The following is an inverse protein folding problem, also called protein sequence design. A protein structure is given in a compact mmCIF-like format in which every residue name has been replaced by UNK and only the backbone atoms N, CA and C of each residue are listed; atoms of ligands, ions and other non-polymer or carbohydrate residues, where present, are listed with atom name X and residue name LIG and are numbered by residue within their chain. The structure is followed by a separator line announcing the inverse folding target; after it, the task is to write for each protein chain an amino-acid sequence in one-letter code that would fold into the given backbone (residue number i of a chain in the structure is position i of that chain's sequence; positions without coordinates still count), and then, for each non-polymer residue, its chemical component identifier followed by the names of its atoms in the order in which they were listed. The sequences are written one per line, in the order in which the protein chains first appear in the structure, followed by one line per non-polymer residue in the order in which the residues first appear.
data_IF_931802381552
#
_entry.id   IF_931802381552
#
_cell.length_a   1.000
_cell.length_b   1.000
_cell.length_c   1.000
_cell.angle_alpha   90.00
_cell.angle_beta   90.00
_cell.angle_gamma   90.00
#
_symmetry.space_group_name_H-M   'P 1'
#
loop_
_entity.id
_entity.type
_entity.pdbx_description
1 polymer ?
#
# COMPACT_ATOMS: atom_id res chain seq x y z
N UNK A 1 13.23 16.15 -8.33
CA UNK A 1 13.02 15.84 -9.15
C UNK A 1 13.35 13.72 -9.14
N UNK A 2 12.07 13.35 -9.71
CA UNK A 2 12.01 11.81 -9.97
C UNK A 2 13.20 11.62 -10.82
N UNK A 3 13.92 10.25 -10.53
CA UNK A 3 14.84 9.57 -11.61
C UNK A 3 13.54 9.33 -13.20
N UNK A 4 14.37 9.52 -14.27
CA UNK A 4 14.00 8.61 -15.36
C UNK A 4 12.94 7.32 -15.55
N UNK A 5 14.17 6.86 -14.63
CA UNK A 5 13.29 5.36 -14.28
C UNK A 5 11.86 5.38 -13.65
N UNK A 6 11.97 6.20 -12.09
CA UNK A 6 11.19 6.22 -11.50
C UNK A 6 9.58 6.88 -12.43
N UNK A 7 10.00 7.79 -13.10
CA UNK A 7 8.75 8.57 -13.50
C UNK A 7 8.03 7.92 -14.76
N UNK A 8 9.00 6.74 -15.40
CA UNK A 8 8.65 5.86 -16.38
C UNK A 8 7.31 4.77 -15.95
N UNK A 9 8.05 4.18 -14.86
CA UNK A 9 7.13 3.22 -13.82
C UNK A 9 6.18 3.59 -13.42
N UNK A 10 6.17 5.59 -12.59
CA UNK A 10 4.77 6.01 -12.52
C UNK A 10 4.10 5.87 -13.34
N UNK A 11 3.93 6.03 -14.73
CA UNK A 11 3.47 6.40 -15.79
C UNK A 11 2.75 5.34 -16.51
N UNK A 12 3.71 4.43 -16.48
CA UNK A 12 2.76 2.87 -16.50
C UNK A 12 1.81 2.37 -15.57
N UNK A 13 2.22 2.22 -14.27
CA UNK A 13 1.29 2.25 -12.84
C UNK A 13 -0.19 2.82 -12.96
N UNK A 14 0.37 4.67 -13.45
CA UNK A 14 -1.05 4.95 -13.60
C UNK A 14 -1.74 4.50 -15.21
N UNK A 15 -1.04 3.85 -16.08
CA UNK A 15 -1.64 3.86 -17.27
C UNK A 15 -2.43 2.32 -17.12
N UNK A 16 -1.93 1.61 -16.24
CA UNK A 16 -2.72 0.61 -15.73
C UNK A 16 -3.46 0.93 -14.70
N UNK A 17 -3.06 0.90 -13.98
CA UNK A 17 -4.19 1.49 -12.55
C UNK A 17 -5.85 2.02 -12.91
N UNK A 18 -5.03 2.78 -13.75
CA UNK A 18 -6.42 4.19 -13.85
C UNK A 18 -5.99 5.20 -12.68
N UNK A 19 -7.22 6.41 -13.25
CA UNK A 19 -7.07 7.41 -11.92
C UNK A 19 -8.19 7.21 -10.83
N UNK A 20 -8.65 5.81 -11.07
CA UNK A 20 -9.53 5.89 -10.24
C UNK A 20 -8.46 5.15 -8.63
N UNK A 21 -9.16 5.46 -7.35
CA UNK A 21 -8.43 5.65 -6.79
C UNK A 21 -8.97 3.65 -5.66
N UNK A 22 -8.83 2.95 -7.11
CA UNK A 22 -8.91 1.54 -6.57
C UNK A 22 -7.51 1.07 -6.44
N UNK A 23 -7.25 -0.10 -5.57
CA UNK A 23 -6.24 -0.85 -5.52
C UNK A 23 -6.59 -2.01 -6.46
N UNK A 24 -5.92 -2.06 -7.31
CA UNK A 24 -5.37 -3.38 -8.20
C UNK A 24 -4.10 -4.06 -8.15
N UNK A 25 -3.84 -5.61 -8.68
CA UNK A 25 -2.69 -5.88 -8.40
C UNK A 25 -2.62 -6.19 -9.79
N UNK A 26 -0.78 -5.63 -9.90
CA UNK A 26 -0.43 -5.84 -11.02
C UNK A 26 1.06 -6.43 -10.96
N UNK A 27 1.10 -7.88 -11.75
CA UNK A 27 2.49 -8.11 -11.79
C UNK A 27 3.77 -7.62 -12.08
N UNK A 28 4.49 -8.10 -11.58
CA UNK A 28 6.29 -7.42 -11.80
C UNK A 28 6.85 -7.46 -13.41
N UNK A 29 6.29 -8.73 -13.89
CA UNK A 29 6.24 -9.13 -15.75
C UNK A 29 5.49 -8.02 -16.46
N UNK A 30 4.65 -7.61 -15.90
CA UNK A 30 3.32 -7.06 -16.77
C UNK A 30 4.10 -5.30 -16.96
N UNK A 31 5.16 -4.98 -15.66
CA UNK A 31 5.62 -3.88 -15.93
C UNK A 31 6.94 -3.87 -16.49
N UNK A 32 7.73 -4.41 -16.20
CA UNK A 32 9.09 -4.94 -16.83
C UNK A 32 8.65 -5.63 -18.53
N UNK A 33 7.52 -5.62 -19.10
CA UNK A 33 7.25 -5.96 -20.51
C UNK A 33 6.88 -4.60 -21.20
N UNK A 34 6.17 -3.69 -20.18
CA UNK A 34 5.79 -2.55 -20.82
C UNK A 34 7.14 -1.42 -20.56
N UNK A 35 8.24 -1.77 -19.99
CA UNK A 35 9.07 -0.90 -19.91
C UNK A 35 9.82 -0.84 -21.62
N UNK A 36 10.49 0.65 -21.99
CA UNK A 36 11.11 0.96 -23.12
C UNK A 36 12.71 0.04 -22.85
N UNK A 37 12.94 -1.00 -24.05
CA UNK A 37 14.20 -1.92 -24.10
C UNK A 37 15.38 -0.88 -23.64
N UNK A 38 15.19 0.25 -23.90
CA UNK A 38 16.44 1.37 -23.59
C UNK A 38 17.34 1.47 -22.02
N UNK A 39 15.80 1.41 -21.54
CA UNK A 39 16.24 0.88 -19.99
C UNK A 39 15.94 -0.33 -19.42
N UNK A 40 17.13 -0.62 -19.22
CA UNK A 40 17.27 -2.35 -18.20
C UNK A 40 16.67 -2.45 -17.06
N UNK A 41 15.72 -2.48 -16.59
CA UNK A 41 15.11 -2.89 -15.33
C UNK A 41 15.20 -3.82 -14.61
N UNK A 42 15.86 -4.73 -13.95
CA UNK A 42 15.75 -5.73 -12.83
C UNK A 42 14.48 -5.52 -12.13
N UNK A 43 13.90 -7.07 -11.61
CA UNK A 43 12.89 -7.00 -10.21
C UNK A 43 13.33 -6.42 -9.09
N UNK A 44 14.59 -6.30 -8.61
CA UNK A 44 14.74 -5.85 -7.57
C UNK A 44 15.17 -4.22 -7.42
N UNK A 45 15.60 -3.81 -8.90
CA UNK A 45 15.49 -2.53 -9.08
C UNK A 45 14.22 -1.80 -9.10
N UNK A 46 13.20 -2.71 -9.58
CA UNK A 46 11.53 -2.27 -9.94
C UNK A 46 10.98 -1.98 -8.41
N UNK A 47 11.55 -3.01 -7.36
CA UNK A 47 11.04 -2.69 -6.43
C UNK A 47 11.94 -2.02 -5.20
N UNK A 48 12.53 -1.23 -5.42
CA UNK A 48 13.19 -0.59 -5.06
C UNK A 48 12.23 0.55 -5.07
N UNK A 49 11.81 1.19 -6.30
CA UNK A 49 11.39 2.04 -7.31
C UNK A 49 10.15 1.86 -6.72
N UNK A 50 9.46 1.30 -6.77
CA UNK A 50 7.97 1.03 -6.18
C UNK A 50 8.30 1.50 -4.48
N UNK A 51 8.94 1.19 -3.94
CA UNK A 51 9.05 1.59 -2.35
C UNK A 51 9.50 3.39 -3.14
N UNK A 52 10.33 3.37 -3.62
CA UNK A 52 10.64 4.98 -3.46
C UNK A 52 9.41 5.68 -3.52
N UNK A 53 8.29 5.33 -4.86
CA UNK A 53 7.10 6.13 -5.60
C UNK A 53 6.35 5.89 -4.37
N UNK A 54 6.17 5.16 -3.49
CA UNK A 54 5.37 4.87 -1.96
C UNK A 54 5.99 6.06 -0.94
N UNK A 55 7.22 6.27 -0.75
CA UNK A 55 7.88 6.76 0.16
C UNK A 55 7.25 8.21 -0.29
N UNK A 56 7.23 8.56 -1.19
CA UNK A 56 7.28 10.17 -2.17
C UNK A 56 5.39 10.30 -1.87
N UNK A 57 4.96 9.28 -1.51
CA UNK A 57 3.45 9.64 -1.41
C UNK A 57 2.94 9.17 -2.79
N UNK A 58 3.44 8.54 -4.20
CA UNK A 58 2.77 9.00 -5.36
C UNK A 58 1.93 7.92 -6.02
N UNK A 59 2.47 6.66 -4.99
CA UNK A 59 1.38 5.72 -4.85
C UNK A 59 0.95 5.33 -3.75
N UNK A 60 0.03 4.48 -3.57
CA UNK A 60 -0.67 3.85 -2.24
C UNK A 60 0.04 2.16 -2.33
N UNK A 61 0.91 1.29 -1.56
CA UNK A 61 0.92 -0.33 -1.25
C UNK A 61 0.12 -0.33 -0.27
N UNK A 62 -0.57 -1.72 -0.79
CA UNK A 62 -1.42 -2.88 0.21
C UNK A 62 -0.66 -3.42 0.83
N UNK A 63 0.23 -4.59 -0.17
CA UNK A 63 0.47 -5.37 -0.27
C UNK A 63 2.03 -5.71 -1.18
N UNK A 64 3.19 -5.85 -1.01
CA UNK A 64 4.26 -6.07 -1.98
C UNK A 64 4.96 -6.76 -1.73
N UNK A 65 4.74 -8.02 -2.74
CA UNK A 65 5.74 -9.03 -3.47
C UNK A 65 6.55 -8.77 -4.44
N UNK A 66 7.59 -10.04 -4.42
CA UNK A 66 8.53 -9.82 -5.77
C UNK A 66 7.71 -9.56 -7.36
N UNK A 67 6.87 -10.66 -6.61
CA UNK A 67 6.56 -11.15 -8.20
C UNK A 67 4.97 -10.12 -8.59
N UNK A 68 4.28 -9.74 -7.58
CA UNK A 68 3.25 -9.23 -7.37
C UNK A 68 3.05 -8.03 -6.33
N UNK A 69 2.44 -6.71 -6.97
CA UNK A 69 1.95 -5.09 -6.48
C UNK A 69 1.42 -5.23 -6.29
N UNK A 70 0.34 -4.70 -4.81
CA UNK A 70 -1.15 -4.48 -4.59
C UNK A 70 -1.51 -3.22 -4.75
N UNK A 71 -1.54 -1.96 -5.68
CA UNK A 71 -0.72 -0.12 -5.29
C UNK A 71 -1.90 0.23 -5.94
N UNK A 72 -2.43 1.54 -5.57
CA UNK A 72 -3.31 2.28 -6.17
C UNK A 72 -2.67 3.93 -6.51
N UNK A 73 -3.01 4.26 -7.29
CA UNK A 73 -2.42 5.81 -7.68
C UNK A 73 -2.85 6.91 -6.81
N UNK A 74 -2.00 7.69 -6.15
CA UNK A 74 -2.44 8.88 -5.37
C UNK A 74 -2.42 10.01 -6.46
N UNK A 75 -3.73 10.68 -6.16
CA UNK A 75 -3.75 12.26 -6.92
C UNK A 75 -2.87 12.91 -6.39
N UNK A 76 -1.50 13.14 -6.54
CA UNK A 76 -0.89 14.06 -7.09
C UNK A 76 0.45 14.50 -7.95
N UNK A 77 0.28 14.54 -9.12
CA UNK A 77 1.22 15.20 -9.76
C UNK A 77 0.57 16.36 -10.62
N UNK A 78 0.11 17.36 -9.54
CA UNK A 78 -0.30 18.70 -10.73
C UNK A 78 0.92 19.04 -11.72
N UNK A 79 0.29 18.26 -12.74
CA UNK A 79 0.91 19.46 -14.03
C UNK A 79 1.33 20.68 -13.36
N UNK A 80 2.69 20.57 -13.82
CA UNK A 80 3.14 21.78 -14.57
C UNK A 80 2.64 22.98 -15.14
N UNK A 81 1.29 23.33 -15.06
CA UNK A 81 1.04 23.98 -16.52
C UNK A 81 2.00 25.26 -16.77
N UNK A 82 2.89 25.13 -18.50
CA UNK A 82 3.84 26.18 -18.16
C UNK A 82 2.91 26.88 -18.58
N UNK A 83 2.89 28.44 -18.17
CA UNK A 83 2.48 29.89 -18.65
C UNK A 83 1.21 29.94 -19.12
N UNK A 84 0.59 30.29 -18.00
CA UNK A 84 -0.38 31.75 -18.23
C UNK A 84 -0.57 32.26 -17.16
N UNK A 85 0.50 33.97 -17.09
CA UNK A 85 0.13 34.81 -15.80
C UNK A 85 -1.04 35.33 -16.18
N UNK A 86 -1.29 35.64 -15.27
CA UNK A 86 -2.14 37.17 -14.46
C UNK A 86 -2.97 36.81 -13.41
N UNK A 87 -2.09 37.21 -11.89
CA UNK A 87 -2.20 37.49 -11.07
C UNK A 87 -3.38 38.59 -10.46
N UNK A 88 -4.18 38.99 -9.38
CA UNK A 88 -3.39 38.71 -7.70
C UNK A 88 -4.81 38.60 -6.81
N UNK A 89 -4.18 38.20 -5.61
CA UNK A 89 -4.73 38.73 -4.30
C UNK A 89 -5.43 37.40 -3.78
N UNK A 90 -4.66 36.49 -2.49
CA UNK A 90 -4.72 37.09 -1.26
C UNK A 90 -3.21 36.21 -0.28
N UNK A 91 -2.30 37.40 -0.06
CA UNK A 91 -1.54 37.16 0.74
C UNK A 91 -1.93 37.04 2.19
N UNK A 92 -1.85 35.94 3.29
CA UNK A 92 -1.06 36.33 4.80
C UNK A 92 -0.75 34.68 4.79
N UNK A 93 0.88 33.90 4.29
CA UNK A 93 2.07 34.69 5.59
C UNK A 93 1.57 33.74 7.07
N UNK A 94 2.32 32.23 6.87
CA UNK A 94 3.85 32.57 7.59
C UNK A 94 4.03 31.21 8.23
N UNK A 95 4.99 30.37 7.98
CA UNK A 95 6.21 29.79 8.44
C UNK A 95 6.76 30.19 9.89
N UNK A 96 7.46 29.19 10.43
CA UNK A 96 8.42 28.66 11.29
C UNK A 96 8.17 28.32 12.22
N UNK A 97 8.81 26.82 13.03
CA UNK A 97 10.15 26.43 13.09
C UNK A 97 9.91 25.14 14.29
N UNK A 98 11.27 24.89 13.34
CA UNK A 98 11.84 23.10 14.53
C UNK A 98 11.66 23.72 15.86
N UNK A 99 11.33 22.68 17.01
CA UNK A 99 12.44 22.66 18.37
C UNK A 99 12.92 21.04 18.20
N UNK A 100 14.14 21.21 17.68
CA UNK A 100 14.73 19.73 18.57
C UNK A 100 15.40 19.78 19.33
N UNK A 101 15.10 18.95 20.34
CA UNK A 101 15.46 17.84 21.60
C UNK A 101 15.33 19.29 22.73
N UNK A 102 14.90 18.60 23.90
CA UNK A 102 15.97 17.76 24.90
C UNK A 102 14.29 16.92 26.14
N UNK A 103 14.20 16.04 26.66
CA UNK A 103 14.20 15.78 27.75
C UNK A 103 12.97 15.38 28.60
N UNK A 104 12.82 14.28 28.58
CA UNK A 104 12.26 13.59 29.96
C UNK A 104 10.74 13.80 30.48
N UNK A 105 9.48 13.40 30.29
CA UNK A 105 9.12 11.83 30.85
C UNK A 105 8.29 11.33 30.65
N UNK A 106 7.87 9.97 30.71
CA UNK A 106 7.19 9.27 30.14
C UNK A 106 5.91 9.20 30.44
N UNK A 107 4.48 8.25 29.56
CA UNK A 107 3.28 7.90 30.06
C UNK A 107 2.33 8.58 28.59
N UNK A 108 1.56 7.81 28.24
CA UNK A 108 1.60 6.13 28.49
C UNK A 108 0.22 5.85 27.19
N UNK A 109 0.88 5.29 26.31
CA UNK A 109 -0.01 4.42 25.26
C UNK A 109 -1.33 3.84 25.50
N UNK A 110 -2.34 4.17 24.93
CA UNK A 110 -3.67 3.67 25.12
C UNK A 110 -3.54 2.16 24.86
N UNK A 111 -2.62 1.01 25.44
CA UNK A 111 -2.65 -0.53 25.11
C UNK A 111 -4.11 -0.73 25.60
N UNK A 112 -4.74 -1.23 24.60
CA UNK A 112 -5.77 -1.97 24.63
C UNK A 112 -5.36 -3.05 25.03
N UNK A 113 -5.26 -3.84 26.80
CA UNK A 113 -5.20 -5.05 27.07
C UNK A 113 -6.56 -5.71 26.93
N UNK A 114 -6.64 -6.64 25.80
CA UNK A 114 -7.85 -7.63 25.55
C UNK A 114 -7.04 -8.60 26.79
N UNK A 115 -8.43 -8.44 27.68
CA UNK A 115 -8.27 -8.91 28.85
C UNK A 115 -8.04 -10.77 28.57
N UNK A 116 -7.57 -11.28 29.36
CA UNK A 116 -6.66 -12.94 28.98
C UNK A 116 -8.43 -13.95 29.11
N UNK A 117 -9.49 -13.17 29.49
CA UNK A 117 -10.50 -14.43 29.12
C UNK A 117 -11.07 -14.01 28.51
N UNK A 118 -11.28 -13.22 27.50
CA UNK A 118 -11.89 -13.04 25.77
C UNK A 118 -10.99 -13.58 24.47
N UNK A 119 -9.66 -13.88 25.13
CA UNK A 119 -8.96 -14.64 24.51
C UNK A 119 -9.07 -16.45 24.06
N UNK A 120 -10.04 -16.87 25.50
CA UNK A 120 -10.21 -17.78 25.93
C UNK A 120 -11.23 -18.72 25.38
N UNK A 121 -12.65 -17.33 25.43
CA UNK A 121 -14.04 -17.71 24.97
C UNK A 121 -13.69 -17.78 23.56
N UNK A 122 -12.87 -16.91 22.80
CA UNK A 122 -12.89 -17.10 21.00
C UNK A 122 -12.38 -18.79 20.71
N UNK A 123 -11.39 -19.49 21.39
CA UNK A 123 -10.90 -20.35 20.92
C UNK A 123 -11.95 -21.36 21.58
N UNK A 124 -13.11 -21.55 22.12
CA UNK A 124 -13.73 -22.38 22.53
C UNK A 124 -15.17 -22.49 21.21
N UNK A 125 -15.05 -21.29 20.81
CA UNK A 125 -16.20 -20.81 19.32
C UNK A 125 -15.26 -21.49 18.28
N UNK A 126 -14.63 -21.30 18.23
CA UNK A 126 -13.87 -22.32 16.92
C UNK A 126 -14.01 -23.57 16.62
N UNK A 127 -13.46 -24.20 17.68
CA UNK A 127 -13.05 -25.52 18.39
C UNK A 127 -15.05 -26.19 17.88
N UNK A 128 -15.70 -25.57 18.38
CA UNK A 128 -16.93 -26.61 18.43
C UNK A 128 -17.96 -26.50 16.53
N UNK A 129 -17.46 -25.17 15.97
CA UNK A 129 -17.28 -25.26 14.77
C UNK A 129 -16.48 -26.39 13.93
N UNK A 130 -15.41 -26.32 14.02
CA UNK A 130 -14.45 -27.24 13.55
C UNK A 130 -15.16 -28.65 13.68
N UNK A 131 -15.71 -29.27 14.91
CA UNK A 131 -16.54 -30.20 15.32
C UNK A 131 -17.46 -30.79 14.57
N UNK A 132 -18.59 -29.83 14.15
CA UNK A 132 -19.19 -29.87 13.39
C UNK A 132 -19.61 -30.54 12.09
N UNK A 133 -18.34 -29.57 10.99
CA UNK A 133 -17.94 -29.99 9.84
C UNK A 133 -17.42 -31.32 9.64
N UNK A 134 -16.63 -31.85 10.65
CA UNK A 134 -15.86 -33.11 10.84
C UNK A 134 -16.93 -34.22 11.05
N UNK A 135 -18.03 -33.60 11.75
CA UNK A 135 -19.04 -34.95 11.88
C UNK A 135 -19.55 -34.90 10.43
N UNK A 136 -20.30 -33.97 10.26
CA UNK A 136 -21.36 -34.07 8.33
C UNK A 136 -20.29 -34.36 7.55
N UNK A 137 -18.92 -34.43 7.15
CA UNK A 137 -18.06 -35.35 6.40
C UNK A 137 -18.35 -36.61 6.95
N UNK A 138 -18.18 -37.22 8.34
CA UNK A 138 -18.15 -38.46 8.43
C UNK A 138 -19.12 -39.33 8.30
N UNK A 139 -20.63 -38.47 8.81
CA UNK A 139 -21.89 -38.93 8.32
C UNK A 139 -21.93 -39.24 6.72
N UNK A 140 -22.08 -38.34 6.03
CA UNK A 140 -21.63 -38.31 4.53
C UNK A 140 -20.99 -39.61 3.91
N UNK A 141 -19.69 -39.62 4.43
CA UNK A 141 -18.86 -41.00 3.67
C UNK A 141 -19.93 -42.10 4.53
N UNK A 142 -19.95 -42.55 5.65
CA UNK A 142 -20.52 -43.38 6.24
C UNK A 142 -21.98 -43.58 5.39
N UNK A 143 -22.73 -42.80 5.13
CA UNK A 143 -24.01 -43.25 4.12
C UNK A 143 -23.71 -43.38 2.60
N UNK A 144 -22.76 -43.08 1.87
CA UNK A 144 -22.15 -43.11 0.63
C UNK A 144 -21.05 -43.92 0.03
N UNK A 145 -20.64 -45.06 1.45
CA UNK A 145 -19.84 -46.04 1.20
C UNK A 145 -20.51 -47.36 1.17
#
# INVERSE_FOLDING_TARGET
MLSLECQTVYDLIRQIAGEEEVYKIIEADEILERIPKAIPLSKIQLSAIIRELKDRDYILVKYFTPDEYCLSVAKRLEEVPKAAAQAPAVEEEKQQERTLYQNKQAKAKPEKTVGKGVLFLMSLLGSLVGSAIVATITVLLIKFL
#
